data_IF_177835182030
#
_entry.id   IF_177835182030
#
_cell.length_a   1.000
_cell.length_b   1.000
_cell.length_c   1.000
_cell.angle_alpha   90.00
_cell.angle_beta   90.00
_cell.angle_gamma   90.00
#
_symmetry.space_group_name_H-M   'P 1'
#
loop_
_entity.id
_entity.type
_entity.pdbx_description
1 polymer ?
#
# COMPACT_ATOMS: atom_id res chain seq x y z
N UNK A 1 18.25 39.80 25.81
CA UNK A 1 18.30 38.72 26.16
C UNK A 1 18.30 37.29 27.13
N UNK A 2 17.21 37.01 27.18
CA UNK A 2 17.29 35.73 27.66
C UNK A 2 18.16 34.43 27.10
N UNK A 3 18.83 33.74 27.98
CA UNK A 3 19.06 32.50 27.62
C UNK A 3 18.76 31.37 28.53
N UNK A 4 17.97 30.34 27.78
CA UNK A 4 17.75 28.91 28.56
C UNK A 4 18.51 27.94 28.43
N UNK A 5 19.11 27.01 28.91
CA UNK A 5 20.12 25.70 29.12
C UNK A 5 19.20 24.39 29.19
N UNK A 6 19.19 23.77 27.94
CA UNK A 6 18.46 22.67 28.22
C UNK A 6 19.20 21.35 28.03
N UNK A 7 19.28 20.08 28.93
CA UNK A 7 19.79 18.79 28.58
C UNK A 7 18.78 18.09 27.82
N UNK A 8 19.26 17.51 26.57
CA UNK A 8 19.05 16.96 25.79
C UNK A 8 19.70 15.19 25.48
N UNK A 9 18.12 14.26 25.87
CA UNK A 9 18.82 13.01 25.57
C UNK A 9 18.49 12.33 24.73
N UNK A 10 19.46 10.93 24.00
CA UNK A 10 18.56 10.07 22.73
C UNK A 10 17.48 9.40 23.63
N UNK A 11 17.02 9.12 22.87
CA UNK A 11 15.33 8.12 22.84
C UNK A 11 15.96 6.69 23.82
N UNK A 12 16.57 6.14 24.19
CA UNK A 12 17.19 4.77 24.88
C UNK A 12 17.63 5.04 26.45
N UNK A 13 18.05 6.59 26.23
CA UNK A 13 17.88 7.07 27.60
C UNK A 13 16.98 7.96 28.54
N UNK A 14 15.44 7.98 27.65
CA UNK A 14 14.24 8.51 28.06
C UNK A 14 13.75 7.27 29.34
N UNK A 15 12.84 7.66 30.22
CA UNK A 15 11.65 7.03 30.78
C UNK A 15 10.61 6.80 30.36
N UNK A 16 9.95 5.55 30.94
CA UNK A 16 9.02 5.00 29.90
C UNK A 16 8.38 5.36 29.19
N UNK A 17 7.49 6.48 30.19
CA UNK A 17 6.66 8.21 29.96
C UNK A 17 7.26 8.97 29.15
N UNK A 18 8.31 9.33 29.11
CA UNK A 18 9.26 10.09 28.05
C UNK A 18 9.07 9.33 26.76
N UNK A 19 9.19 8.30 26.22
CA UNK A 19 9.10 7.18 24.92
C UNK A 19 8.41 7.30 24.72
N UNK A 20 7.23 7.16 25.61
CA UNK A 20 5.37 7.23 24.79
C UNK A 20 5.71 8.95 24.47
N UNK A 21 5.69 9.65 25.04
CA UNK A 21 5.01 10.99 24.66
C UNK A 21 6.62 11.10 23.30
N UNK A 22 7.28 10.71 22.93
CA UNK A 22 8.74 10.73 22.42
C UNK A 22 8.18 10.46 21.21
N UNK A 23 7.33 9.02 21.13
CA UNK A 23 6.78 8.51 20.40
C UNK A 23 5.20 9.10 19.63
N UNK A 24 4.40 9.32 20.38
CA UNK A 24 3.73 10.11 20.25
C UNK A 24 3.40 11.45 19.46
N UNK A 25 5.03 12.31 19.97
CA UNK A 25 4.82 13.27 18.69
C UNK A 25 5.43 13.08 17.80
N UNK A 26 5.48 12.01 17.00
CA UNK A 26 6.19 11.22 15.93
C UNK A 26 5.64 10.46 14.94
N UNK A 27 3.97 10.40 15.67
CA UNK A 27 3.28 9.34 14.91
C UNK A 27 2.99 8.89 14.10
N UNK A 28 3.37 10.05 12.93
CA UNK A 28 3.46 10.33 11.53
C UNK A 28 4.69 10.48 11.04
N UNK A 29 5.43 10.50 11.45
CA UNK A 29 7.09 10.18 10.86
C UNK A 29 7.28 9.97 9.79
N UNK A 30 6.95 8.63 9.51
CA UNK A 30 7.03 7.29 8.60
C UNK A 30 6.45 7.74 7.36
N UNK A 31 4.68 8.46 7.67
CA UNK A 31 3.64 8.49 6.81
C UNK A 31 3.40 9.86 5.92
N UNK A 32 4.32 11.07 6.73
CA UNK A 32 4.51 12.26 6.23
C UNK A 32 4.24 12.66 4.97
N UNK A 33 5.08 11.96 4.10
CA UNK A 33 5.18 12.42 2.71
C UNK A 33 5.63 10.95 1.81
N UNK A 34 4.83 10.32 0.54
CA UNK A 34 4.99 9.83 -0.29
C UNK A 34 5.87 7.87 0.31
N UNK A 35 4.98 7.75 1.56
CA UNK A 35 4.97 6.66 2.06
C UNK A 35 4.81 5.17 1.40
N UNK A 36 3.83 5.79 0.07
CA UNK A 36 2.90 4.61 -0.56
C UNK A 36 3.45 4.55 -1.52
N UNK A 37 4.82 5.22 -2.37
CA UNK A 37 5.61 5.24 -3.40
C UNK A 37 6.30 3.94 -4.14
N UNK A 38 6.77 2.93 -2.48
CA UNK A 38 7.09 2.02 -2.79
C UNK A 38 6.12 0.66 -3.96
N UNK A 39 4.89 0.78 -3.39
CA UNK A 39 3.64 0.37 -3.37
C UNK A 39 2.99 0.72 -4.83
N UNK A 40 3.12 2.31 -4.95
CA UNK A 40 2.77 2.40 -6.45
C UNK A 40 3.70 1.68 -7.77
N UNK A 41 4.48 1.93 -7.66
CA UNK A 41 5.76 1.41 -8.41
C UNK A 41 5.86 -0.31 -8.45
N UNK A 42 5.09 -0.68 -7.63
CA UNK A 42 5.00 -2.33 -7.19
C UNK A 42 3.83 -2.61 -8.25
N UNK A 43 2.66 -1.44 -8.03
CA UNK A 43 1.45 -1.64 -8.79
C UNK A 43 1.80 -1.33 -10.34
N UNK A 44 2.79 -0.84 -10.73
CA UNK A 44 3.04 -0.15 -12.16
C UNK A 44 3.55 -0.80 -12.83
N UNK A 45 4.84 -1.75 -12.01
CA UNK A 45 5.45 -3.12 -12.99
C UNK A 45 4.67 -4.45 -12.55
N UNK A 46 2.92 -4.13 -12.00
CA UNK A 46 1.99 -5.20 -12.50
C UNK A 46 1.02 -5.16 -13.63
N UNK A 47 1.76 -3.58 -13.83
CA UNK A 47 0.78 -3.07 -15.15
C UNK A 47 -0.67 -2.30 -14.77
N UNK A 48 -0.93 -1.93 -13.41
CA UNK A 48 -1.90 -1.30 -13.06
C UNK A 48 -1.49 0.41 -12.39
N UNK A 49 -2.43 1.29 -12.86
CA UNK A 49 -2.02 2.64 -12.36
C UNK A 49 -3.13 2.72 -11.00
N UNK A 50 -2.49 2.85 -10.20
CA UNK A 50 -3.16 3.75 -8.58
C UNK A 50 -3.24 5.01 -9.17
N UNK A 51 -4.93 4.97 -8.81
CA UNK A 51 -5.34 6.59 -9.55
C UNK A 51 -5.63 7.31 -8.02
N UNK A 52 -5.86 6.26 -6.93
CA UNK A 52 -6.16 7.25 -5.72
C UNK A 52 -6.32 6.37 -4.57
N UNK A 53 -6.34 6.59 -3.56
CA UNK A 53 -6.66 5.50 -2.55
C UNK A 53 -7.10 6.57 -1.13
N UNK A 54 -7.60 5.98 0.03
CA UNK A 54 -8.10 6.25 1.32
C UNK A 54 -7.93 5.16 1.68
N UNK A 55 -7.60 5.41 3.19
CA UNK A 55 -7.69 4.71 4.34
C UNK A 55 -8.51 4.49 5.38
N UNK A 56 -9.03 5.26 5.52
CA UNK A 56 -9.78 5.90 6.67
C UNK A 56 -11.16 5.58 6.37
N UNK A 57 -12.20 6.53 6.17
CA UNK A 57 -13.89 6.13 6.63
C UNK A 57 -13.95 5.20 4.87
N UNK A 58 -13.88 6.05 3.69
CA UNK A 58 -13.64 5.80 2.61
C UNK A 58 -13.15 4.65 1.76
N UNK A 59 -12.29 4.37 2.94
CA UNK A 59 -11.76 2.45 2.80
C UNK A 59 -11.54 2.11 1.26
N UNK A 60 -10.59 2.70 0.42
CA UNK A 60 -10.53 2.77 -0.77
C UNK A 60 -9.08 2.20 -1.62
N UNK A 61 -9.08 1.78 -2.89
CA UNK A 61 -7.84 2.04 -3.55
C UNK A 61 -8.56 1.89 -4.90
N UNK A 62 -8.40 3.18 -5.99
CA UNK A 62 -9.11 3.20 -7.59
C UNK A 62 -7.73 2.66 -7.93
N UNK A 63 -7.57 2.15 -9.26
CA UNK A 63 -6.80 1.76 -10.37
C UNK A 63 -7.22 1.27 -11.87
N UNK A 64 -6.10 1.77 -12.62
CA UNK A 64 -6.76 1.17 -13.94
C UNK A 64 -5.78 0.46 -14.60
N UNK A 65 -6.35 -0.32 -15.68
CA UNK A 65 -5.07 -1.84 -16.33
C UNK A 65 -4.25 -0.17 -17.47
N UNK A 66 -2.90 -0.27 -16.98
CA UNK A 66 -1.95 0.61 -17.83
C UNK A 66 -2.26 -0.53 -19.54
N UNK A 67 -2.38 -1.13 -19.68
CA UNK A 67 -2.68 -1.88 -21.15
C UNK A 67 -4.29 -2.57 -21.28
N UNK A 68 -4.09 -3.81 -21.06
CA UNK A 68 -4.91 -4.53 -20.44
C UNK A 68 -5.26 -5.68 -19.31
N UNK A 69 -6.50 -6.21 -19.14
CA UNK A 69 -6.17 -7.84 -17.83
C UNK A 69 -5.13 -8.51 -18.32
N UNK A 70 -5.40 -9.55 -19.42
CA UNK A 70 -4.15 -9.69 -19.86
C UNK A 70 -3.05 -10.26 -19.51
N UNK A 71 -2.72 -8.77 -20.17
CA UNK A 71 -1.11 -8.21 -19.84
C UNK A 71 -1.08 -7.80 -18.26
N UNK A 72 -1.78 -7.28 -17.41
CA UNK A 72 -1.85 -7.07 -16.29
C UNK A 72 -1.27 -8.33 -15.50
N UNK A 73 -2.40 -9.60 -15.71
CA UNK A 73 -2.35 -10.62 -15.20
C UNK A 73 -0.72 -11.70 -15.31
N UNK A 74 -0.28 -11.12 -16.55
CA UNK A 74 0.39 -11.84 -17.05
C UNK A 74 2.01 -11.17 -15.97
N UNK A 75 2.58 -9.40 -15.87
CA UNK A 75 2.88 -9.23 -15.24
C UNK A 75 3.07 -9.29 -13.69
N UNK A 76 1.89 -10.19 -12.97
CA UNK A 76 1.71 -10.11 -12.19
C UNK A 76 2.41 -11.72 -11.88
N UNK A 77 1.68 -12.55 -12.38
CA UNK A 77 2.30 -13.73 -12.40
C UNK A 77 3.60 -14.42 -12.96
N UNK A 78 4.29 -13.01 -13.78
CA UNK A 78 6.08 -13.27 -13.58
C UNK A 78 7.01 -12.57 -12.68
N UNK A 79 6.25 -11.19 -11.80
CA UNK A 79 6.81 -10.22 -11.46
C UNK A 79 6.56 -11.16 -9.49
N UNK A 80 5.54 -11.53 -9.21
CA UNK A 80 5.03 -11.48 -7.96
C UNK A 80 5.15 -12.96 -7.40
N UNK A 81 5.48 -13.26 -6.40
CA UNK A 81 5.64 -14.89 -5.76
C UNK A 81 4.64 -15.24 -5.24
N UNK A 82 4.45 -16.61 -5.66
CA UNK A 82 3.15 -17.64 -6.22
C UNK A 82 2.15 -17.69 -4.58
N UNK A 83 2.60 -17.17 -3.35
CA UNK A 83 2.04 -17.18 -2.38
C UNK A 83 1.22 -15.80 -2.00
N UNK A 84 1.31 -15.00 -3.02
CA UNK A 84 0.68 -13.23 -2.90
C UNK A 84 -0.39 -13.27 -3.37
N UNK A 85 -1.79 -12.75 -2.55
CA UNK A 85 -2.86 -12.38 -2.66
C UNK A 85 -2.98 -11.82 -4.60
N UNK A 86 -2.36 -11.32 -4.67
CA UNK A 86 -2.19 -10.52 -6.05
C UNK A 86 -1.72 -12.06 -7.15
N UNK A 87 -0.97 -12.90 -6.86
CA UNK A 87 -0.58 -13.60 -7.31
C UNK A 87 -1.48 -14.39 -7.80
N UNK A 88 -1.62 -15.42 -6.39
CA UNK A 88 -3.73 -15.70 -6.80
C UNK A 88 -4.50 -15.24 -6.99
N UNK A 89 -5.09 -13.78 -7.41
CA UNK A 89 -6.21 -13.26 -8.22
C UNK A 89 -5.70 -13.21 -9.89
N UNK A 90 -4.52 -13.13 -9.52
CA UNK A 90 -4.08 -12.92 -11.37
C UNK A 90 -4.15 -14.97 -12.35
N UNK A 91 -3.92 -15.39 -11.10
CA UNK A 91 -3.73 -17.16 -11.90
C UNK A 91 -5.45 -17.36 -11.89
N UNK A 92 -6.06 -17.35 -10.97
CA UNK A 92 -7.68 -17.72 -10.87
C UNK A 92 -8.62 -16.79 -12.02
N UNK A 93 -7.92 -15.53 -12.26
CA UNK A 93 -8.83 -14.80 -13.54
C UNK A 93 -8.07 -15.76 -15.07
N UNK A 94 -6.59 -15.79 -15.08
CA UNK A 94 -6.51 -16.38 -16.39
C UNK A 94 -7.52 -18.01 -16.21
N UNK A 95 -7.23 -18.58 -15.47
CA UNK A 95 -7.97 -20.11 -15.40
C UNK A 95 -9.48 -19.93 -15.77
N UNK A 96 -10.31 -19.03 -15.03
CA UNK A 96 -11.56 -18.64 -15.31
C UNK A 96 -11.76 -18.00 -17.17
N UNK A 97 -10.72 -17.04 -17.62
CA UNK A 97 -11.16 -16.71 -18.71
C UNK A 97 -11.07 -17.45 -20.17
N UNK A 98 -9.85 -18.64 -19.97
CA UNK A 98 -9.60 -19.73 -20.38
C UNK A 98 -10.31 -20.78 -20.42
N UNK A 99 -11.09 -21.17 -19.56
CA UNK A 99 -12.25 -22.13 -19.41
C UNK A 99 -13.46 -21.41 -20.32
N UNK A 100 -13.79 -20.33 -20.02
CA UNK A 100 -14.57 -19.24 -20.68
C UNK A 100 -14.65 -19.68 -22.43
N UNK A 101 -13.33 -19.14 -23.14
CA UNK A 101 -13.33 -19.12 -24.36
C UNK A 101 -13.13 -20.61 -24.85
N UNK A 102 -12.46 -21.40 -24.13
CA UNK A 102 -12.57 -22.86 -24.49
C UNK A 102 -13.79 -23.28 -24.81
N UNK A 103 -14.64 -23.36 -23.55
CA UNK A 103 -16.06 -24.11 -23.58
C UNK A 103 -17.38 -23.13 -24.14
N UNK A 104 -17.18 -21.94 -24.85
CA UNK A 104 -17.72 -21.40 -25.64
C UNK A 104 -18.30 -21.58 -26.84
N UNK A 105 -19.48 -22.01 -27.15
CA UNK A 105 -20.19 -22.54 -28.37
C UNK A 105 -19.42 -22.04 -29.65
N UNK A 106 -18.78 -23.18 -30.56
CA UNK A 106 -18.37 -22.73 -31.80
C UNK A 106 -19.20 -23.46 -33.03
N UNK A 107 -19.31 -22.59 -34.16
CA UNK A 107 -20.21 -22.92 -34.95
C UNK A 107 -18.94 -24.35 -35.76
N UNK A 108 -19.71 -25.17 -36.81
CA UNK A 108 -18.89 -26.50 -37.19
C UNK A 108 -17.66 -25.76 -37.75
N UNK A 109 -17.47 -24.88 -38.54
CA UNK A 109 -16.38 -23.95 -38.86
C UNK A 109 -15.04 -23.14 -37.93
N UNK A 110 -15.49 -23.51 -36.62
CA UNK A 110 -14.68 -23.38 -35.38
C UNK A 110 -14.83 -21.58 -35.15
N UNK A 111 -15.72 -20.95 -35.55
CA UNK A 111 -16.22 -19.63 -35.62
C UNK A 111 -16.60 -19.67 -34.07
N UNK A 112 -16.76 -18.77 -32.91
CA UNK A 112 -17.52 -18.19 -32.32
C UNK A 112 -19.54 -18.24 -32.31
N UNK A 113 -20.04 -18.69 -31.75
CA UNK A 113 -21.39 -18.86 -32.27
C UNK A 113 -22.32 -17.51 -32.27
N UNK A 114 -21.55 -17.23 -30.41
CA UNK A 114 -21.85 -15.69 -30.19
C UNK A 114 -21.22 -15.11 -29.78
N UNK A 115 -20.64 -14.32 -30.76
CA UNK A 115 -19.28 -13.25 -30.28
C UNK A 115 -19.60 -12.13 -29.32
N UNK A 116 -20.79 -11.46 -29.60
CA UNK A 116 -21.02 -10.20 -28.52
C UNK A 116 -21.69 -10.95 -27.05
N UNK A 117 -22.18 -11.98 -27.03
CA UNK A 117 -22.52 -12.59 -25.53
C UNK A 117 -21.00 -13.30 -24.57
N UNK A 118 -19.85 -13.86 -25.73
CA UNK A 118 -18.32 -14.37 -25.49
C UNK A 118 -17.99 -12.98 -25.24
N UNK A 119 -17.78 -11.20 -25.46
CA UNK A 119 -17.25 -10.41 -25.14
C UNK A 119 -18.10 -10.06 -24.10
N UNK A 120 -18.98 -9.82 -23.53
CA UNK A 120 -19.51 -9.55 -22.28
C UNK A 120 -19.23 -10.46 -20.92
N UNK A 121 -19.22 -11.58 -21.46
CA UNK A 121 -18.38 -12.44 -20.72
C UNK A 121 -17.39 -12.71 -20.49
N UNK A 122 -16.29 -11.95 -20.88
CA UNK A 122 -15.08 -11.97 -20.71
C UNK A 122 -14.99 -10.10 -19.74
N UNK A 123 -15.51 -9.49 -20.42
CA UNK A 123 -15.85 -8.08 -19.64
C UNK A 123 -15.97 -8.12 -18.56
N UNK A 124 -17.43 -9.18 -18.12
CA UNK A 124 -17.57 -9.19 -16.68
C UNK A 124 -16.34 -9.83 -15.95
N UNK A 125 -15.68 -10.77 -16.57
CA UNK A 125 -14.70 -11.54 -15.78
C UNK A 125 -13.16 -10.16 -15.20
N UNK A 126 -12.93 -9.57 -16.63
CA UNK A 126 -11.76 -8.55 -16.21
C UNK A 126 -12.28 -7.46 -15.20
N UNK A 127 -13.86 -7.08 -15.43
CA UNK A 127 -14.02 -5.96 -14.12
C UNK A 127 -13.82 -6.93 -12.81
N UNK A 128 -14.63 -8.25 -12.73
CA UNK A 128 -14.19 -8.63 -11.31
C UNK A 128 -12.34 -8.72 -10.74
N UNK A 129 -11.46 -9.10 -11.94
CA UNK A 129 -10.48 -8.80 -11.77
C UNK A 129 -9.36 -7.28 -11.70
N UNK A 130 -10.26 -6.34 -11.92
CA UNK A 130 -9.82 -5.43 -11.81
C UNK A 130 -10.01 -5.14 -10.50
N UNK A 131 -11.09 -5.15 -9.77
CA UNK A 131 -11.87 -4.62 -8.64
C UNK A 131 -11.02 -5.88 -7.44
N UNK A 132 -10.70 -6.84 -7.65
CA UNK A 132 -10.14 -7.67 -6.91
C UNK A 132 -8.46 -7.80 -6.63
N UNK A 133 -8.00 -6.96 -7.70
CA UNK A 133 -6.88 -6.54 -8.01
C UNK A 133 -6.57 -5.12 -6.94
N UNK A 134 -7.96 -4.07 -7.11
CA UNK A 134 -7.62 -2.85 -6.51
C UNK A 134 -7.80 -2.87 -4.81
N UNK A 135 -9.05 -4.04 -4.54
CA UNK A 135 -8.65 -4.74 -2.74
C UNK A 135 -7.88 -5.27 -2.13
N UNK A 136 -6.67 -5.66 -3.15
CA UNK A 136 -6.07 -6.53 -2.88
C UNK A 136 -4.32 -5.01 -2.99
N UNK A 137 -4.53 -4.58 -3.35
CA UNK A 137 -3.55 -2.81 -3.55
C UNK A 137 -4.00 -2.13 -2.17
N UNK A 138 -5.30 -1.84 -1.79
CA UNK A 138 -5.60 -1.68 -0.74
C UNK A 138 -5.51 -2.17 0.85
N UNK A 139 -5.54 -3.35 0.78
CA UNK A 139 -4.33 -4.21 1.54
C UNK A 139 -3.10 -3.88 2.07
N UNK A 140 -2.39 -3.78 0.82
CA UNK A 140 -1.23 -3.48 0.93
C UNK A 140 -0.41 -1.87 1.22
N UNK A 141 -1.46 -1.38 0.97
CA UNK A 141 -1.59 0.00 1.74
C UNK A 141 -1.49 0.15 2.97
N UNK A 142 -2.56 -0.57 3.48
CA UNK A 142 -3.27 -0.52 4.93
C UNK A 142 -2.14 -1.10 5.47
N UNK A 143 -2.02 -2.63 5.41
CA UNK A 143 -0.13 -3.08 6.55
C UNK A 143 1.01 -2.30 6.12
N UNK A 144 0.80 -1.63 5.14
CA UNK A 144 2.07 -0.65 5.17
C UNK A 144 1.90 0.53 6.05
N UNK A 145 1.21 1.03 5.99
CA UNK A 145 0.90 2.05 6.53
C UNK A 145 0.28 1.71 8.34
N UNK A 146 0.06 0.28 8.65
CA UNK A 146 0.12 0.12 9.82
C UNK A 146 0.90 -0.06 10.74
N UNK A 147 2.06 -1.20 9.55
CA UNK A 147 4.00 -1.21 9.91
C UNK A 147 4.13 0.16 9.99
N UNK A 148 4.40 1.34 9.04
CA UNK A 148 5.20 2.81 9.46
C UNK A 148 4.70 3.22 10.50
N UNK A 149 3.53 3.40 11.09
CA UNK A 149 2.93 3.49 12.28
C UNK A 149 3.22 3.33 13.81
N UNK A 150 3.72 1.64 13.05
CA UNK A 150 4.01 1.37 14.50
C UNK A 150 5.01 1.87 14.92
N UNK A 151 4.56 1.08 16.51
CA UNK A 151 5.81 1.88 17.54
C UNK A 151 6.99 1.48 17.07
N UNK A 152 7.54 0.02 16.86
CA UNK A 152 8.82 -0.60 16.04
C UNK A 152 9.18 0.37 15.00
N UNK A 153 8.21 0.55 14.28
CA UNK A 153 9.02 1.39 13.20
C UNK A 153 9.09 3.03 13.49
N UNK A 154 8.39 3.81 14.05
CA UNK A 154 8.50 4.95 14.52
C UNK A 154 10.29 5.17 15.71
N UNK A 155 10.38 3.84 16.37
CA UNK A 155 11.18 4.03 17.14
C UNK A 155 12.63 4.01 16.23
N UNK A 156 12.78 3.06 15.26
CA UNK A 156 13.39 2.84 15.25
C UNK A 156 13.89 4.03 13.80
N UNK A 157 13.25 4.52 13.39
CA UNK A 157 13.49 5.98 12.51
C UNK A 157 14.00 7.01 13.82
N UNK A 158 13.66 6.97 14.88
CA UNK A 158 13.47 8.04 15.44
C UNK A 158 15.52 7.89 16.17
N UNK A 159 15.83 6.53 16.54
CA UNK A 159 17.26 6.08 16.88
C UNK A 159 17.98 6.28 15.75
N UNK A 160 17.72 5.81 14.04
CA UNK A 160 18.69 6.08 13.24
C UNK A 160 18.87 7.22 13.18
N UNK A 161 17.97 8.19 13.06
CA UNK A 161 18.52 10.02 12.92
C UNK A 161 18.76 10.74 13.96
N UNK A 162 19.05 9.76 15.56
CA UNK A 162 19.64 10.90 16.53
C UNK A 162 18.80 11.80 16.75
N UNK A 163 17.69 11.18 17.08
CA UNK A 163 16.73 12.89 17.49
C UNK A 163 16.78 12.52 19.15
N UNK A 164 16.97 13.93 19.31
CA UNK A 164 16.95 14.13 20.85
C UNK A 164 15.81 14.93 21.71
N UNK A 165 15.99 14.52 22.65
CA UNK A 165 14.48 15.18 23.76
C UNK A 165 14.88 15.42 24.78
N UNK A 166 14.10 16.16 25.61
CA UNK A 166 13.93 16.57 27.30
C UNK A 166 13.74 15.22 28.05
N UNK A 167 13.93 15.60 29.04
CA UNK A 167 14.19 14.53 29.91
C UNK A 167 12.45 13.66 30.21
N UNK A 168 11.66 14.53 29.68
CA UNK A 168 10.30 14.12 29.81
C UNK A 168 9.36 14.08 28.64
N UNK A 169 10.22 13.45 27.58
CA UNK A 169 10.34 12.99 26.39
C UNK A 169 9.30 14.20 25.30
N UNK A 170 10.09 15.17 25.19
CA UNK A 170 9.40 16.75 24.45
C UNK A 170 10.70 16.51 23.51
N UNK A 171 10.08 16.70 22.00
CA UNK A 171 11.04 17.00 21.12
C UNK A 171 11.55 18.50 20.69
N UNK A 172 13.01 18.61 20.27
CA UNK A 172 13.35 19.50 20.43
C UNK A 172 13.46 20.75 19.11
N UNK A 173 12.30 20.28 18.55
CA UNK A 173 12.29 21.23 17.42
C UNK A 173 11.00 22.21 17.71
N UNK A 174 10.63 22.23 18.95
CA UNK A 174 9.41 22.99 19.42
C UNK A 174 9.48 23.96 20.61
N UNK A 175 11.05 24.15 21.03
CA UNK A 175 11.57 24.50 22.44
C UNK A 175 11.17 26.16 22.78
N UNK A 176 10.44 26.57 22.02
CA UNK A 176 10.02 27.89 21.84
C UNK A 176 8.65 28.37 22.94
N UNK A 177 8.34 27.17 23.89
CA UNK A 177 6.85 27.04 25.05
C UNK A 177 7.72 27.10 26.36
N UNK A 178 8.87 26.23 26.33
CA UNK A 178 9.36 25.99 27.64
C UNK A 178 9.98 27.36 28.47
N UNK A 179 9.97 28.53 28.55
CA UNK A 179 10.04 29.74 28.64
C UNK A 179 9.29 30.41 29.53
N UNK A 180 7.75 29.80 29.49
CA UNK A 180 6.60 30.29 30.23
C UNK A 180 6.45 29.05 31.79
#
# INVERSE_FOLDING_TARGET
>A
MKTIQLNLYPFAELSAEGKEKAIAAYDDINVFDRWWEGTYGDAENAGLKITGFELGRGKYCNADFMADAIKCASLVIAGHGEKTTTYQIASAFREERDSIVIEWPKETNGDFEDVEGLDNALDEVEERFLKSMQSAYLKILDDEYDYLTSEAAITYTIIANEYYFTKDGQTANHLETLAS
#
